data_IF_484300442371
#
_entry.id   IF_484300442371
#
_cell.length_a   1.000
_cell.length_b   1.000
_cell.length_c   1.000
_cell.angle_alpha   90.00
_cell.angle_beta   90.00
_cell.angle_gamma   90.00
#
_symmetry.space_group_name_H-M   'P 1'
#
loop_
_entity.id
_entity.type
_entity.pdbx_description
1 polymer ?
#
# COMPACT_ATOMS: atom_id res chain seq x y z
N UNK A 1 9.72 10.81 -16.56
CA UNK A 1 9.06 11.70 -15.41
C UNK A 1 9.68 11.54 -14.29
N UNK A 2 10.36 11.66 -13.55
CA UNK A 2 10.94 11.89 -11.99
C UNK A 2 9.91 12.01 -11.91
N UNK A 3 8.93 11.37 -10.33
CA UNK A 3 7.75 11.77 -9.48
C UNK A 3 7.97 12.43 -8.72
N UNK A 4 7.46 13.69 -8.62
CA UNK A 4 7.39 14.84 -7.73
C UNK A 4 6.55 14.13 -7.12
N UNK A 5 6.80 14.66 -5.08
CA UNK A 5 6.29 14.25 -4.19
C UNK A 5 5.84 15.61 -3.46
N UNK A 6 6.48 17.10 -4.00
CA UNK A 6 5.98 17.85 -2.97
C UNK A 6 6.29 19.01 -3.82
N UNK A 7 5.81 20.40 -3.30
CA UNK A 7 5.31 21.53 -4.25
C UNK A 7 5.94 22.72 -3.09
N UNK A 8 6.17 23.79 -3.52
CA UNK A 8 6.86 24.98 -2.38
C UNK A 8 5.10 25.42 -2.18
N UNK A 9 5.00 25.62 -0.84
CA UNK A 9 4.18 26.07 0.07
C UNK A 9 4.26 27.80 -0.39
N UNK A 10 3.42 28.45 -1.14
CA UNK A 10 3.16 29.61 -1.35
C UNK A 10 2.37 30.48 -0.70
N UNK A 11 2.08 29.53 0.23
CA UNK A 11 1.41 30.43 1.84
C UNK A 11 2.51 30.48 2.81
N UNK A 12 3.68 30.18 3.00
CA UNK A 12 4.50 29.95 3.93
C UNK A 12 5.75 31.12 3.37
N UNK A 13 6.06 32.43 4.50
CA UNK A 13 6.98 33.13 4.60
C UNK A 13 8.42 32.48 4.31
N UNK A 14 8.62 31.42 4.89
CA UNK A 14 9.88 30.44 5.14
C UNK A 14 9.70 29.45 3.99
N UNK A 15 10.88 29.28 3.03
CA UNK A 15 10.78 28.02 2.14
C UNK A 15 10.63 26.57 2.87
N UNK A 16 9.03 26.63 2.90
CA UNK A 16 8.70 24.98 3.16
C UNK A 16 7.65 25.02 1.70
N UNK A 17 8.28 23.37 1.91
CA UNK A 17 7.75 22.58 0.67
C UNK A 17 6.19 21.73 1.62
N UNK A 18 5.10 21.74 0.79
CA UNK A 18 3.69 20.84 1.07
C UNK A 18 4.50 19.14 0.15
N UNK A 19 4.37 18.40 1.11
CA UNK A 19 4.85 16.93 0.45
C UNK A 19 3.01 16.45 0.82
N UNK A 20 2.98 15.51 -0.43
CA UNK A 20 2.17 14.47 -0.76
C UNK A 20 2.36 13.31 -0.45
N UNK A 21 1.23 12.99 0.55
CA UNK A 21 1.05 11.55 0.90
C UNK A 21 0.61 10.93 0.28
N UNK A 22 0.65 9.28 0.11
CA UNK A 22 -0.21 8.39 0.02
C UNK A 22 -0.89 7.76 0.84
N UNK A 23 -2.17 6.48 1.33
CA UNK A 23 -2.57 6.75 2.27
C UNK A 23 -1.72 4.84 2.58
N UNK A 24 -1.06 4.45 3.02
CA UNK A 24 -0.59 3.57 3.02
C UNK A 24 -1.25 1.75 3.77
N UNK A 25 -2.05 1.86 4.32
CA UNK A 25 -3.22 0.71 4.99
C UNK A 25 -3.89 0.70 3.31
N UNK A 26 -4.69 1.55 2.76
CA UNK A 26 -5.01 1.60 1.69
C UNK A 26 -4.44 0.77 0.41
N UNK A 27 -2.94 1.19 -0.16
CA UNK A 27 -2.33 0.76 -0.64
C UNK A 27 -1.81 -0.68 -0.72
N UNK A 28 -1.62 -0.55 0.89
CA UNK A 28 -1.60 -2.35 1.02
C UNK A 28 -2.95 -3.04 1.36
N UNK A 29 -3.97 -2.71 1.36
CA UNK A 29 -5.27 -3.16 1.21
C UNK A 29 -5.57 -3.32 -0.20
N UNK A 30 -4.87 -2.86 -1.41
CA UNK A 30 -5.13 -2.64 -2.54
C UNK A 30 -3.89 -3.94 -3.33
N UNK A 31 -2.79 -3.87 -2.71
CA UNK A 31 -2.01 -4.60 -3.25
C UNK A 31 -2.93 -6.18 -2.48
N UNK A 32 -3.23 -6.30 -1.94
CA UNK A 32 -4.07 -7.52 -1.12
C UNK A 32 -4.84 -8.34 -2.12
N UNK A 33 -5.80 -7.19 -2.49
CA UNK A 33 -6.74 -7.44 -3.51
C UNK A 33 -6.33 -7.79 -4.57
N UNK A 34 -5.51 -7.46 -5.24
CA UNK A 34 -4.90 -7.66 -6.35
C UNK A 34 -4.15 -8.73 -6.39
N UNK A 35 -3.77 -9.31 -5.38
CA UNK A 35 -3.09 -10.90 -5.16
C UNK A 35 -4.21 -12.01 -5.05
N UNK A 36 -5.10 -11.43 -4.37
CA UNK A 36 -6.89 -12.53 -4.19
C UNK A 36 -7.07 -12.83 -5.38
N UNK A 37 -7.23 -11.57 -6.24
CA UNK A 37 -7.99 -11.65 -7.39
C UNK A 37 -7.38 -12.66 -8.41
N UNK A 38 -5.81 -12.39 -9.04
CA UNK A 38 -4.96 -12.77 -9.32
C UNK A 38 -5.32 -14.54 -9.80
N UNK A 39 -5.80 -15.03 -8.86
CA UNK A 39 -6.50 -16.70 -8.85
C UNK A 39 -7.08 -16.74 -9.45
N UNK A 40 -8.43 -16.09 -9.56
CA UNK A 40 -9.93 -16.20 -10.12
C UNK A 40 -9.59 -15.79 -11.74
N UNK A 41 -10.53 -17.51 -12.37
CA UNK A 41 -10.50 -17.28 -13.88
C UNK A 41 -11.18 -16.30 -14.42
N UNK A 42 -12.02 -15.54 -14.16
CA UNK A 42 -12.52 -14.30 -14.58
C UNK A 42 -11.75 -12.86 -14.25
N UNK A 43 -10.92 -12.84 -13.60
CA UNK A 43 -10.02 -11.89 -13.02
C UNK A 43 -9.57 -11.17 -13.98
N UNK A 44 -9.08 -9.44 -14.11
CA UNK A 44 -8.60 -8.55 -15.01
C UNK A 44 -7.05 -9.01 -14.13
N UNK A 45 -6.84 -9.10 -13.54
CA UNK A 45 -5.15 -9.56 -13.02
C UNK A 45 -4.85 -10.79 -13.36
N UNK A 46 -3.85 -10.80 -13.40
CA UNK A 46 -2.93 -11.92 -13.84
C UNK A 46 -1.63 -12.19 -13.61
N UNK A 47 -1.30 -11.76 -12.06
CA UNK A 47 -0.24 -11.52 -11.61
C UNK A 47 0.84 -12.64 -11.63
N UNK A 48 2.33 -12.27 -12.71
CA UNK A 48 3.30 -13.02 -12.28
C UNK A 48 5.11 -12.12 -11.87
N UNK A 49 5.66 -12.91 -11.29
CA UNK A 49 6.96 -12.72 -11.29
C UNK A 49 8.05 -14.12 -11.56
N UNK A 50 9.10 -13.73 -12.54
CA UNK A 50 9.70 -14.36 -13.20
C UNK A 50 9.16 -15.71 -13.59
N UNK A 51 7.80 -16.00 -14.67
CA UNK A 51 6.93 -16.43 -14.88
C UNK A 51 6.09 -17.78 -13.76
N UNK A 52 5.99 -16.93 -12.97
CA UNK A 52 5.76 -18.10 -12.00
C UNK A 52 4.37 -16.91 -11.43
N UNK A 53 3.23 -18.14 -11.24
CA UNK A 53 1.84 -16.67 -10.83
C UNK A 53 2.01 -16.32 -9.48
N UNK A 54 1.35 -15.15 -9.07
CA UNK A 54 1.32 -14.45 -7.89
C UNK A 54 -0.09 -14.73 -7.73
N UNK A 55 -0.09 -15.20 -6.25
CA UNK A 55 -1.55 -15.64 -6.27
C UNK A 55 -1.58 -15.81 -4.86
N UNK A 56 -2.88 -15.99 -3.79
CA UNK A 56 -2.90 -15.76 -2.96
C UNK A 56 -2.81 -17.28 -2.33
N UNK A 57 -3.07 -18.39 -2.87
CA UNK A 57 -2.67 -19.40 -2.24
C UNK A 57 -1.43 -20.30 -2.07
N UNK A 58 -0.29 -19.32 -2.54
CA UNK A 58 1.14 -19.13 -1.97
C UNK A 58 0.92 -18.84 -0.50
N UNK A 59 0.21 -17.66 -0.07
CA UNK A 59 0.24 -17.44 1.10
C UNK A 59 -0.43 -17.79 2.25
N UNK A 60 -1.49 -18.94 1.83
CA UNK A 60 -2.49 -19.85 2.49
C UNK A 60 -1.80 -21.36 2.63
N UNK A 61 -0.97 -21.26 1.72
CA UNK A 61 0.09 -22.63 1.72
C UNK A 61 1.30 -22.20 2.96
N UNK A 62 1.81 -20.91 2.49
CA UNK A 62 2.77 -20.57 3.56
C UNK A 62 2.15 -20.62 5.23
N UNK A 63 1.35 -19.85 5.32
CA UNK A 63 0.09 -19.94 6.64
C UNK A 63 0.27 -21.35 7.32
N UNK A 64 -0.15 -22.46 6.56
CA UNK A 64 -1.20 -23.61 6.38
C UNK A 64 0.41 -24.43 6.83
N UNK A 65 1.99 -24.35 6.38
CA UNK A 65 2.63 -24.88 6.49
C UNK A 65 3.75 -24.53 7.64
N UNK A 66 3.80 -23.15 8.03
CA UNK A 66 4.23 -22.32 9.23
C UNK A 66 2.98 -22.90 10.29
N UNK A 67 1.95 -23.59 10.78
CA UNK A 67 1.41 -23.26 11.77
C UNK A 67 1.04 -25.21 11.78
N UNK A 68 1.10 -25.55 10.47
CA UNK A 68 0.66 -27.72 10.53
C UNK A 68 1.84 -28.29 10.36
N UNK A 69 2.97 -28.01 10.25
CA UNK A 69 3.81 -29.04 9.54
C UNK A 69 5.45 -29.13 11.13
N UNK A 70 5.24 -29.94 11.76
CA UNK A 70 6.21 -30.52 12.54
C UNK A 70 7.39 -29.42 13.69
N UNK A 71 6.19 -29.13 14.13
CA UNK A 71 7.49 -28.79 15.58
C UNK A 71 7.64 -29.39 16.78
N UNK A 72 8.49 -29.80 17.24
CA UNK A 72 9.01 -29.63 18.53
C UNK A 72 8.68 -28.92 19.87
N UNK A 73 7.99 -27.09 18.95
CA UNK A 73 8.08 -26.07 20.15
C UNK A 73 6.85 -25.50 19.32
N UNK A 74 5.71 -25.85 20.32
CA UNK A 74 4.39 -25.11 19.73
C UNK A 74 4.23 -23.81 19.91
N UNK A 75 5.52 -22.96 20.08
CA UNK A 75 5.13 -21.37 20.21
C UNK A 75 6.07 -20.64 19.36
N UNK A 76 6.79 -21.28 18.52
CA UNK A 76 7.63 -20.64 17.71
C UNK A 76 7.06 -20.59 16.24
N UNK A 77 6.60 -19.71 15.60
CA UNK A 77 6.24 -19.13 14.03
C UNK A 77 7.68 -19.09 13.06
N UNK A 78 7.35 -19.06 12.05
CA UNK A 78 8.57 -19.01 10.91
C UNK A 78 8.02 -17.02 10.63
N UNK A 79 6.54 -16.53 10.52
CA UNK A 79 6.25 -15.27 10.67
C UNK A 79 5.29 -15.09 11.78
N UNK A 80 5.98 -15.46 13.08
CA UNK A 80 5.21 -14.66 13.45
C UNK A 80 4.95 -12.86 13.94
N UNK A 81 5.34 -12.04 13.43
CA UNK A 81 5.22 -10.94 13.55
C UNK A 81 5.92 -10.04 12.19
N UNK A 82 6.05 -9.60 11.06
CA UNK A 82 6.88 -8.80 9.97
C UNK A 82 7.76 -8.04 11.13
N UNK A 83 9.46 -8.35 11.76
CA UNK A 83 9.89 -7.54 12.40
C UNK A 83 10.91 -6.58 11.61
N UNK A 84 11.12 -5.64 12.78
CA UNK A 84 11.67 -3.96 11.75
C UNK A 84 12.87 -4.43 10.89
N UNK A 85 13.15 -5.17 10.68
CA UNK A 85 14.23 -5.63 9.65
C UNK A 85 13.55 -5.95 7.99
N UNK A 86 12.75 -6.51 8.21
CA UNK A 86 12.33 -5.63 6.64
C UNK A 86 12.38 -4.55 6.16
N UNK A 87 14.00 -3.72 5.80
CA UNK A 87 13.95 -2.64 5.09
C UNK A 87 12.57 -2.33 4.01
N UNK A 88 11.91 -1.20 4.37
CA UNK A 88 11.24 -0.92 3.34
C UNK A 88 12.10 -0.62 2.10
N UNK A 89 13.35 0.11 2.30
CA UNK A 89 13.95 0.63 1.28
C UNK A 89 14.54 -0.02 0.30
N UNK A 90 15.45 -0.92 0.65
CA UNK A 90 16.40 -1.55 0.01
C UNK A 90 16.01 -3.10 -0.53
N UNK A 91 15.31 -3.60 0.17
CA UNK A 91 14.74 -5.13 -0.04
C UNK A 91 13.15 -4.92 -0.31
N UNK A 92 11.94 -4.16 -0.16
CA UNK A 92 11.24 -4.50 -0.38
C UNK A 92 11.15 -3.56 -1.75
N UNK A 93 11.60 -2.47 -1.77
CA UNK A 93 11.40 -1.59 -3.15
C UNK A 93 12.38 -2.18 -4.40
N UNK A 94 13.50 -2.29 -4.03
CA UNK A 94 14.49 -3.72 -4.45
C UNK A 94 13.21 -4.44 -5.50
N UNK A 95 12.90 -5.46 -4.58
CA UNK A 95 11.86 -6.29 -4.63
C UNK A 95 10.54 -5.53 -5.83
N UNK A 96 9.87 -4.47 -5.69
CA UNK A 96 9.10 -4.06 -6.39
C UNK A 96 9.76 -3.52 -7.86
N UNK A 97 10.69 -3.24 -8.03
CA UNK A 97 11.64 -3.11 -9.34
C UNK A 97 11.85 -4.15 -9.61
N UNK A 98 12.59 -5.23 -9.22
CA UNK A 98 13.06 -6.47 -9.93
C UNK A 98 11.96 -7.28 -10.58
N UNK A 99 10.68 -7.06 -10.06
CA UNK A 99 9.29 -7.45 -10.61
C UNK A 99 8.63 -6.92 -11.61
N UNK A 100 8.79 -5.62 -11.48
CA UNK A 100 8.28 -4.72 -13.27
C UNK A 100 9.40 -5.09 -14.00
N UNK A 101 10.54 -5.39 -13.56
CA UNK A 101 11.35 -5.36 -14.37
C UNK A 101 11.87 -6.44 -15.60
N UNK A 102 10.99 -7.72 -14.34
CA UNK A 102 10.82 -9.23 -15.06
C UNK A 102 10.04 -9.53 -15.90
N UNK A 103 8.85 -8.51 -15.75
CA UNK A 103 7.81 -8.91 -16.60
C UNK A 103 7.51 -8.01 -17.55
N UNK A 104 8.58 -7.00 -18.05
CA UNK A 104 9.40 -6.06 -19.28
C UNK A 104 10.47 -7.19 -20.10
N UNK A 105 11.25 -7.75 -19.16
CA UNK A 105 11.95 -8.73 -19.78
C UNK A 105 11.24 -10.27 -20.35
N UNK A 106 10.70 -10.58 -19.52
CA UNK A 106 9.63 -11.82 -19.71
C UNK A 106 8.77 -12.00 -21.14
N UNK A 107 8.25 -10.38 -20.85
CA UNK A 107 6.62 -10.77 -21.47
C UNK A 107 6.65 -9.30 -22.53
N UNK A 108 7.81 -8.63 -22.70
CA UNK A 108 7.33 -7.21 -23.40
C UNK A 108 7.79 -7.15 -24.74
N UNK A 109 7.24 -8.65 -25.31
CA UNK A 109 6.69 -8.82 -26.77
C UNK A 109 4.97 -9.01 -26.27
N UNK A 110 4.44 -9.13 -25.36
CA UNK A 110 2.97 -8.79 -25.22
C UNK A 110 2.27 -7.29 -25.23
N UNK A 111 1.02 -7.29 -25.66
CA UNK A 111 0.48 -6.08 -25.53
C UNK A 111 0.39 -5.65 -24.23
N UNK A 112 0.80 -4.37 -23.95
CA UNK A 112 0.66 -3.23 -22.76
C UNK A 112 -0.83 -3.27 -22.19
N UNK A 113 -1.30 -3.46 -21.94
CA UNK A 113 -2.59 -4.05 -21.51
C UNK A 113 -2.68 -5.66 -21.16
N UNK A 114 -2.00 -6.51 -21.51
CA UNK A 114 -1.58 -7.74 -20.70
C UNK A 114 -0.38 -7.76 -20.09
N UNK A 115 0.41 -7.24 -20.37
CA UNK A 115 1.48 -7.11 -19.37
C UNK A 115 1.44 -6.05 -17.92
N UNK A 116 0.40 -4.98 -18.00
CA UNK A 116 -0.37 -3.71 -17.04
C UNK A 116 -0.82 -5.29 -15.97
N UNK A 117 -1.64 -6.41 -16.38
CA UNK A 117 -2.65 -7.20 -15.78
C UNK A 117 -1.42 -8.26 -14.80
N UNK A 118 -0.21 -8.04 -15.48
CA UNK A 118 1.22 -8.90 -14.47
C UNK A 118 1.58 -8.53 -13.51
N UNK A 119 0.95 -6.97 -13.02
CA UNK A 119 2.07 -6.51 -12.16
C UNK A 119 0.76 -5.25 -11.36
N UNK A 120 0.93 -4.65 -10.01
CA UNK A 120 0.63 -3.44 -9.42
C UNK A 120 0.50 -2.51 -10.93
N UNK A 121 -0.87 -1.89 -10.10
CA UNK A 121 -1.03 -0.88 -10.99
C UNK A 121 0.20 0.64 -11.03
N UNK A 122 0.63 1.65 -12.15
CA UNK A 122 1.35 2.25 -11.37
C UNK A 122 1.09 3.54 -10.60
N UNK A 123 0.30 3.37 -10.32
CA UNK A 123 -0.65 4.32 -9.29
C UNK A 123 -0.09 3.81 -7.84
N UNK A 124 -0.27 2.41 -7.58
CA UNK A 124 -0.23 1.72 -6.57
C UNK A 124 1.20 1.27 -6.42
N UNK A 125 2.13 1.33 -7.49
CA UNK A 125 3.53 0.58 -7.23
C UNK A 125 4.09 2.11 -6.89
N UNK A 126 4.11 3.33 -7.51
CA UNK A 126 4.29 4.98 -6.70
C UNK A 126 3.61 5.09 -5.30
N UNK A 127 2.57 5.03 -5.66
CA UNK A 127 2.13 4.57 -3.96
C UNK A 127 3.54 4.32 -3.03
N UNK A 128 3.46 2.91 -3.63
CA UNK A 128 4.44 2.11 -2.40
C UNK A 128 6.06 2.73 -2.51
N UNK A 129 6.58 3.18 -3.35
CA UNK A 129 7.40 3.56 -3.43
C UNK A 129 8.02 5.30 -2.94
N UNK A 130 6.91 5.79 -2.84
CA UNK A 130 6.62 6.97 -2.56
C UNK A 130 5.77 7.12 -1.28
N UNK A 131 5.92 6.13 -0.48
CA UNK A 131 5.36 6.97 1.07
C UNK A 131 6.30 7.57 1.32
N UNK A 132 6.33 9.40 1.34
CA UNK A 132 7.52 10.07 1.87
C UNK A 132 7.60 10.13 3.48
N UNK A 133 6.80 9.35 3.93
CA UNK A 133 6.90 9.23 5.29
C UNK A 133 8.46 9.57 5.48
N UNK A 134 9.23 8.37 5.01
CA UNK A 134 10.50 8.41 5.60
C UNK A 134 11.58 9.62 5.42
N UNK A 135 11.22 10.49 4.55
CA UNK A 135 11.85 11.49 4.36
C UNK A 135 11.05 13.26 5.00
N UNK A 136 10.09 12.80 4.80
CA UNK A 136 8.93 13.80 5.86
C UNK A 136 9.30 13.66 7.00
N UNK A 137 9.30 12.16 7.35
CA UNK A 137 9.62 11.93 8.72
C UNK A 137 10.79 12.80 9.46
N UNK A 138 11.91 12.30 8.88
CA UNK A 138 13.56 13.13 9.28
C UNK A 138 13.43 14.63 9.33
N UNK A 139 12.97 15.16 8.37
CA UNK A 139 12.55 16.95 7.96
C UNK A 139 11.72 16.75 9.20
N UNK A 140 10.43 16.41 9.89
CA UNK A 140 10.27 16.61 10.45
C UNK A 140 10.36 16.64 11.65
N UNK A 141 11.25 15.69 12.46
CA UNK A 141 12.00 15.40 13.51
C UNK A 141 13.43 16.24 13.89
N UNK A 142 13.87 17.18 12.65
CA UNK A 142 14.86 18.24 12.70
C UNK A 142 14.31 19.10 12.98
N UNK A 143 12.77 19.21 13.10
CA UNK A 143 12.66 20.41 13.77
C UNK A 143 12.15 21.16 15.07
N UNK A 144 13.04 22.33 15.62
CA UNK A 144 13.00 22.76 16.77
C UNK A 144 11.52 22.09 17.96
N UNK A 145 11.86 21.40 18.35
CA UNK A 145 10.83 20.95 19.96
C UNK A 145 10.34 19.67 19.26
N UNK A 146 10.43 19.16 18.18
CA UNK A 146 9.60 17.73 17.80
C UNK A 146 10.71 16.63 18.62
N UNK A 147 9.68 15.89 19.23
CA UNK A 147 10.95 14.53 19.96
C UNK A 147 10.35 13.10 19.22
N UNK A 148 9.27 12.84 18.78
CA UNK A 148 8.60 11.86 17.63
C UNK A 148 7.42 12.14 16.64
N UNK A 149 7.36 11.16 15.94
CA UNK A 149 6.16 11.56 15.45
C UNK A 149 5.01 10.48 14.84
N UNK A 150 3.84 10.58 15.41
CA UNK A 150 2.72 9.42 15.26
C UNK A 150 2.30 9.22 13.43
N UNK A 151 2.99 8.39 13.32
CA UNK A 151 2.22 7.55 12.26
C UNK A 151 1.07 7.84 11.78
N UNK A 152 0.58 7.06 12.85
CA UNK A 152 -1.12 7.04 13.30
C UNK A 152 -2.24 8.52 12.15
N UNK A 153 -1.27 9.72 12.22
CA UNK A 153 -1.64 10.86 11.81
C UNK A 153 -1.66 10.87 10.18
N UNK A 154 -0.92 10.04 9.56
CA UNK A 154 -0.59 10.26 8.41
C UNK A 154 -1.16 9.74 7.48
N UNK A 155 -2.51 8.73 7.54
CA UNK A 155 -3.53 8.39 6.81
C UNK A 155 -5.14 8.66 6.59
N UNK A 156 -5.70 8.17 5.93
CA UNK A 156 -7.12 8.79 6.02
C UNK A 156 -8.63 7.81 6.85
N UNK A 157 -8.04 7.15 7.76
CA UNK A 157 -8.95 6.24 8.41
C UNK A 157 -9.88 7.79 9.23
N UNK A 158 -9.10 9.14 9.89
CA UNK A 158 -9.90 9.60 10.34
C UNK A 158 -11.06 10.12 10.06
N UNK A 159 -10.77 10.44 8.67
CA UNK A 159 -12.10 11.22 7.62
C UNK A 159 -12.71 9.49 6.80
N UNK A 160 -12.50 8.69 7.09
CA UNK A 160 -13.58 7.73 6.62
C UNK A 160 -14.56 7.55 7.94
N UNK A 161 -13.60 7.63 9.04
CA UNK A 161 -14.16 7.22 10.15
C UNK A 161 -15.61 8.46 10.74
N UNK A 162 -15.10 9.67 9.88
CA UNK A 162 -15.90 11.02 10.22
C UNK A 162 -17.08 10.49 8.85
N UNK A 163 -16.73 9.46 7.88
CA UNK A 163 -17.76 9.87 7.24
C UNK A 163 -18.60 8.64 7.20
N UNK A 164 -18.05 7.54 8.13
CA UNK A 164 -18.84 6.67 8.72
C UNK A 164 -20.07 6.82 9.71
N UNK A 165 -19.68 7.94 10.71
CA UNK A 165 -20.60 8.34 11.73
C UNK A 165 -21.46 9.13 10.71
N UNK A 166 -21.48 10.06 9.76
CA UNK A 166 -22.28 10.81 8.77
C UNK A 166 -23.35 9.69 7.60
N UNK A 167 -22.70 8.63 8.01
CA UNK A 167 -24.06 7.22 7.45
C UNK A 167 -24.76 7.00 8.62
N UNK A 168 -23.52 6.47 9.19
CA UNK A 168 -24.60 6.15 10.98
C UNK A 168 -25.97 6.83 10.99
N UNK A 169 -25.61 8.33 11.05
CA UNK A 169 -27.02 9.24 11.13
C UNK A 169 -28.28 8.90 10.61
N UNK A 170 -27.58 8.00 9.61
CA UNK A 170 -28.96 7.94 8.32
C UNK A 170 -29.53 7.03 9.00
N UNK A 171 -29.17 5.86 9.81
CA UNK A 171 -30.19 4.47 10.25
C UNK A 171 -29.65 3.58 8.97
N UNK A 172 -31.03 3.17 8.05
CA UNK A 172 -30.92 2.29 7.28
C UNK A 172 -30.55 3.19 5.30
N UNK A 173 -30.40 4.21 5.75
CA UNK A 173 -29.82 5.22 4.67
C UNK A 173 -28.34 5.76 4.57
N UNK A 174 -27.60 4.68 4.21
CA UNK A 174 -26.07 4.23 4.12
C UNK A 174 -25.90 5.35 2.49
N UNK A 175 -26.61 5.83 1.80
CA UNK A 175 -26.21 6.67 0.75
C UNK A 175 -26.86 7.97 0.88
N UNK A 176 -26.53 8.99 1.65
CA UNK A 176 -27.20 10.55 1.78
C UNK A 176 -27.09 11.41 0.68
N UNK A 177 -28.11 12.31 0.30
CA UNK A 177 -27.87 12.86 -0.57
C UNK A 177 -27.20 14.21 0.03
N UNK A 178 -25.94 14.98 -1.01
CA UNK A 178 -25.60 16.48 -0.10
C UNK A 178 -26.44 16.90 0.36
N UNK A 179 -27.25 17.08 0.59
CA UNK A 179 -28.53 18.01 1.58
C UNK A 179 -28.49 17.17 3.12
N UNK A 180 -28.92 16.06 2.36
CA UNK A 180 -28.59 15.24 4.13
C UNK A 180 -27.43 15.37 4.91
N UNK A 181 -25.82 14.95 3.91
CA UNK A 181 -24.91 14.98 4.62
C UNK A 181 -24.37 16.57 5.62
N UNK A 182 -25.52 17.62 4.67
CA UNK A 182 -24.85 18.73 5.87
C UNK A 182 -25.69 18.86 6.85
N UNK A 183 -26.93 18.21 7.28
CA UNK A 183 -27.84 18.19 8.32
C UNK A 183 -27.29 17.90 9.53
N UNK A 184 -26.03 16.73 9.03
CA UNK A 184 -25.67 15.64 9.91
C UNK A 184 -24.38 15.69 10.84
#
# INVERSE_FOLDING_TARGET
GEVVYKTPNIYSQESRDLYFICDPPHLIKTTRNCWEKSHNRQSKRKMKNDWMDINWQHLVTLYERDVCINRNAPGLRLIPKLTHEHSLTDTFLGYLHSWEQSVTRDYGHLLKEQTNRMCLSRETLEGLRITPFVELGKILLQEPGVKFLLSEKFYQDPLEEYFAKQRRCGGASDNPTYAQFRTT
#
